data_IF_709185463941
#
_entry.id   IF_709185463941
#
_cell.length_a   1.000
_cell.length_b   1.000
_cell.length_c   1.000
_cell.angle_alpha   90.00
_cell.angle_beta   90.00
_cell.angle_gamma   90.00
#
_symmetry.space_group_name_H-M   'P 1'
#
loop_
_entity.id
_entity.type
_entity.pdbx_description
1 polymer ?
#
# COMPACT_ATOMS: atom_id res chain seq x y z
N UNK A 1 -6.35 21.99 -2.58
CA UNK A 1 -5.93 21.76 -3.73
C UNK A 1 -5.16 21.31 -4.50
N UNK A 2 -5.11 19.62 -5.36
CA UNK A 2 -4.20 19.00 -5.49
C UNK A 2 -4.88 19.04 -7.14
N UNK A 3 -4.12 19.62 -7.97
CA UNK A 3 -4.70 19.34 -9.60
C UNK A 3 -4.20 18.21 -9.93
N UNK A 4 -5.32 17.53 -10.69
CA UNK A 4 -4.72 16.21 -11.07
C UNK A 4 -4.26 16.27 -12.13
N UNK A 5 -3.10 16.35 -12.17
CA UNK A 5 -2.00 16.76 -13.59
C UNK A 5 -1.82 15.27 -14.09
N UNK A 6 -2.58 14.77 -14.97
CA UNK A 6 -2.57 13.90 -16.05
C UNK A 6 -1.27 13.59 -16.65
N UNK A 7 -0.42 13.23 -16.20
CA UNK A 7 1.14 12.79 -16.65
C UNK A 7 1.27 12.03 -17.87
N UNK A 8 1.58 12.53 -19.38
CA UNK A 8 2.07 11.93 -20.42
C UNK A 8 2.90 11.02 -19.62
N UNK A 9 3.06 9.77 -20.47
CA UNK A 9 4.03 8.83 -20.31
C UNK A 9 5.67 9.46 -20.97
N UNK A 10 5.71 10.12 -21.31
CA UNK A 10 6.97 11.05 -21.71
C UNK A 10 7.37 11.64 -20.43
N UNK A 11 6.41 12.32 -19.74
CA UNK A 11 7.19 13.47 -18.57
C UNK A 11 6.93 12.18 -17.42
N UNK A 12 6.72 11.09 -17.59
CA UNK A 12 6.98 9.96 -16.83
C UNK A 12 8.24 9.13 -16.90
N UNK A 13 8.57 9.11 -17.85
CA UNK A 13 10.15 8.79 -18.32
C UNK A 13 11.24 9.75 -17.82
N UNK A 14 10.70 11.02 -18.32
CA UNK A 14 11.70 11.95 -18.49
C UNK A 14 11.91 12.39 -16.60
N UNK A 15 10.76 12.08 -15.72
CA UNK A 15 10.76 12.12 -14.03
C UNK A 15 12.03 10.96 -14.43
N UNK A 16 12.14 10.01 -14.36
CA UNK A 16 12.26 8.56 -13.87
C UNK A 16 13.81 8.91 -14.24
N UNK A 17 14.04 9.38 -15.94
CA UNK A 17 15.74 9.50 -15.92
C UNK A 17 16.06 10.83 -15.04
N UNK A 18 15.79 11.72 -14.77
CA UNK A 18 16.07 12.45 -13.63
C UNK A 18 16.38 12.08 -12.19
N UNK A 19 15.28 11.11 -11.95
CA UNK A 19 16.09 10.56 -10.42
C UNK A 19 17.13 9.50 -10.82
N UNK A 20 17.11 8.72 -11.83
CA UNK A 20 18.11 7.85 -12.32
C UNK A 20 19.52 8.68 -12.09
N UNK A 21 19.56 9.72 -12.33
CA UNK A 21 20.76 10.66 -12.61
C UNK A 21 21.20 10.66 -11.24
N UNK A 22 20.24 11.50 -10.46
CA UNK A 22 20.16 11.33 -8.87
C UNK A 22 20.64 10.32 -7.94
N UNK A 23 20.52 9.28 -8.23
CA UNK A 23 21.25 7.95 -7.66
C UNK A 23 21.92 7.65 -7.97
N UNK A 24 22.94 8.37 -9.49
CA UNK A 24 24.38 7.62 -9.23
C UNK A 24 25.15 9.38 -8.87
N UNK A 25 24.56 10.36 -8.69
CA UNK A 25 25.23 11.17 -8.91
C UNK A 25 26.07 11.31 -7.27
N UNK A 26 27.51 11.43 -7.04
CA UNK A 26 27.97 11.47 -5.65
C UNK A 26 27.25 12.69 -5.05
N UNK A 27 27.35 12.49 -3.68
CA UNK A 27 27.10 13.88 -3.01
C UNK A 27 25.42 14.28 -2.83
N UNK A 28 24.85 13.39 -4.05
CA UNK A 28 23.40 14.01 -3.65
C UNK A 28 22.82 13.35 -2.72
N UNK A 29 21.58 13.63 -2.18
CA UNK A 29 20.78 12.52 -1.12
C UNK A 29 20.03 11.61 -1.02
N UNK A 30 20.24 11.01 -2.73
CA UNK A 30 19.73 9.49 -3.30
C UNK A 30 20.94 9.22 -3.78
N UNK A 31 22.74 9.06 -3.50
CA UNK A 31 23.56 8.56 -3.85
C UNK A 31 23.63 7.38 -2.75
N UNK A 32 24.12 6.37 -3.18
CA UNK A 32 24.27 5.00 -2.12
C UNK A 32 23.61 4.63 -1.18
N UNK A 33 21.57 4.96 -1.76
CA UNK A 33 20.61 3.91 -0.81
C UNK A 33 21.23 2.79 -0.58
N UNK A 34 20.59 2.25 0.08
CA UNK A 34 20.45 0.91 0.21
C UNK A 34 19.72 0.24 -1.17
N UNK A 35 20.33 -1.08 -1.24
CA UNK A 35 19.61 -1.53 -2.71
C UNK A 35 19.82 -3.79 -2.25
N UNK A 36 18.37 -3.63 -2.73
CA UNK A 36 18.08 -5.26 -2.32
C UNK A 36 17.15 -5.80 -4.19
N UNK A 37 17.70 -6.95 -4.25
CA UNK A 37 17.46 -7.51 -5.41
C UNK A 37 15.71 -7.78 -5.55
N UNK A 38 14.84 -7.65 -6.62
CA UNK A 38 13.49 -7.46 -6.49
C UNK A 38 13.44 -9.05 -7.26
N UNK A 39 13.34 -9.90 -5.96
CA UNK A 39 13.56 -11.49 -6.00
C UNK A 39 14.37 -12.08 -7.63
N UNK A 40 13.87 -12.64 -8.43
CA UNK A 40 15.10 -13.25 -9.37
C UNK A 40 15.25 -12.74 -10.63
N UNK A 41 14.21 -11.01 -10.61
CA UNK A 41 13.71 -10.58 -11.70
C UNK A 41 15.41 -9.61 -12.56
N UNK A 42 16.36 -9.87 -12.08
CA UNK A 42 17.58 -8.92 -12.32
C UNK A 42 17.15 -7.44 -11.32
N UNK A 43 15.90 -7.00 -11.42
CA UNK A 43 15.90 -5.19 -10.99
C UNK A 43 16.62 -5.55 -9.53
N UNK A 44 16.61 -4.19 -9.27
CA UNK A 44 17.32 -3.40 -8.37
C UNK A 44 16.37 -2.64 -7.32
N UNK A 45 15.60 -2.83 -6.11
CA UNK A 45 15.12 -1.64 -5.22
C UNK A 45 16.15 -1.03 -4.39
N UNK A 46 16.28 0.22 -4.88
CA UNK A 46 16.65 1.64 -3.72
C UNK A 46 15.53 1.68 -3.23
N UNK A 47 16.36 1.69 -1.57
CA UNK A 47 15.04 2.50 -0.82
C UNK A 47 15.92 3.28 0.46
N UNK A 48 14.49 4.24 1.06
CA UNK A 48 14.53 5.23 1.67
C UNK A 48 13.35 5.39 2.74
N UNK A 49 13.30 5.80 4.05
CA UNK A 49 12.31 6.84 4.75
C UNK A 49 12.43 7.73 4.35
N UNK A 50 11.88 8.81 4.53
CA UNK A 50 11.97 10.71 4.94
C UNK A 50 10.61 10.64 5.16
N UNK A 51 10.49 11.92 6.26
CA UNK A 51 9.05 12.36 7.05
C UNK A 51 8.21 11.15 7.23
N UNK A 52 8.29 9.91 7.76
CA UNK A 52 7.37 9.02 7.64
C UNK A 52 6.63 7.96 6.40
N UNK A 53 7.61 8.43 4.87
CA UNK A 53 7.36 8.09 3.85
C UNK A 53 8.06 7.08 3.47
N UNK A 54 7.37 6.23 2.86
CA UNK A 54 8.79 4.99 2.63
C UNK A 54 9.17 5.11 0.66
N UNK A 55 10.16 5.07 0.16
CA UNK A 55 10.21 5.47 -0.88
C UNK A 55 11.10 4.40 -1.69
N UNK A 56 10.80 3.67 -3.02
CA UNK A 56 11.35 2.72 -3.03
C UNK A 56 11.28 2.71 -5.12
N UNK A 57 12.78 2.78 -5.31
CA UNK A 57 13.04 2.81 -6.59
C UNK A 57 13.61 1.82 -7.41
N UNK A 58 12.99 1.46 -8.16
CA UNK A 58 13.27 0.23 -9.11
C UNK A 58 14.05 0.31 -9.69
N UNK A 59 15.62 0.25 -9.74
CA UNK A 59 16.44 0.22 -10.88
C UNK A 59 16.44 -1.23 -12.12
N UNK A 60 16.37 -1.20 -13.09
CA UNK A 60 17.12 -1.80 -14.72
C UNK A 60 18.21 -2.06 -14.65
N UNK A 61 19.69 -2.74 -14.06
CA UNK A 61 21.10 -2.54 -14.40
C UNK A 61 20.79 -2.68 -15.60
N UNK A 62 20.22 -3.49 -16.46
CA UNK A 62 20.32 -4.18 -17.84
C UNK A 62 20.30 -3.38 -18.54
N UNK A 63 18.91 -2.42 -18.63
CA UNK A 63 18.94 -1.19 -19.30
C UNK A 63 19.49 0.38 -19.07
N UNK A 64 20.55 0.14 -17.96
CA UNK A 64 20.85 1.26 -17.14
C UNK A 64 19.86 2.42 -17.12
N UNK A 65 18.55 2.30 -16.22
CA UNK A 65 17.92 3.09 -16.21
C UNK A 65 16.71 2.94 -14.80
N UNK A 66 16.19 3.99 -14.31
CA UNK A 66 15.21 3.56 -13.24
C UNK A 66 13.70 2.93 -14.13
N UNK A 67 13.51 1.80 -13.94
CA UNK A 67 12.12 0.78 -14.27
C UNK A 67 10.73 1.62 -13.67
N UNK A 68 10.80 2.48 -12.52
CA UNK A 68 9.61 3.07 -11.88
C UNK A 68 10.24 3.10 -10.39
N UNK A 69 8.80 3.88 -9.82
CA UNK A 69 9.04 3.90 -8.22
C UNK A 69 8.01 4.12 -7.79
N UNK A 70 7.99 3.19 -6.33
CA UNK A 70 6.36 3.54 -5.51
C UNK A 70 7.08 4.60 -4.22
N UNK A 71 6.14 5.31 -4.08
CA UNK A 71 6.42 6.03 -2.72
C UNK A 71 4.49 5.19 -2.02
N UNK A 72 5.29 5.08 -0.73
CA UNK A 72 3.97 4.63 0.32
C UNK A 72 3.72 5.96 0.99
N UNK A 73 2.88 6.90 0.58
CA UNK A 73 2.85 8.23 1.18
C UNK A 73 1.97 7.98 2.31
N UNK A 74 1.88 9.44 2.96
CA UNK A 74 1.62 9.78 4.25
C UNK A 74 0.11 10.36 3.67
N UNK A 75 -1.14 10.33 4.66
CA UNK A 75 -2.37 11.00 4.14
C UNK A 75 -2.55 11.79 5.43
N UNK A 76 -2.34 13.47 5.19
CA UNK A 76 -2.73 14.50 6.20
C UNK A 76 -3.39 14.52 6.32
N UNK A 77 -4.79 14.48 5.78
CA UNK A 77 -6.64 14.10 5.71
C UNK A 77 -6.86 13.46 6.28
N UNK A 78 -6.00 12.75 7.30
CA UNK A 78 -6.58 11.34 7.87
C UNK A 78 -6.47 11.76 9.33
N UNK A 79 -7.27 11.75 10.12
CA UNK A 79 -6.44 11.79 11.76
C UNK A 79 -4.97 11.59 12.25
N UNK A 80 -4.16 11.96 13.28
CA UNK A 80 -3.16 11.77 13.17
C UNK A 80 -2.55 11.03 13.85
N UNK A 81 -3.84 9.20 14.21
CA UNK A 81 -3.39 8.31 14.62
C UNK A 81 -3.68 6.59 14.01
N UNK A 82 -4.39 7.89 12.44
CA UNK A 82 -4.99 6.79 11.23
C UNK A 82 -3.60 6.53 10.46
N UNK A 83 -3.21 7.87 10.12
CA UNK A 83 -2.00 8.57 9.88
C UNK A 83 -0.24 7.72 9.88
N UNK A 84 -0.66 7.33 11.67
CA UNK A 84 0.66 6.90 11.44
C UNK A 84 0.91 5.19 11.23
N UNK A 85 -0.71 4.49 10.79
CA UNK A 85 -0.68 3.12 10.53
C UNK A 85 -0.68 3.12 8.70
N UNK A 86 -1.25 4.02 8.12
CA UNK A 86 -2.03 4.05 6.87
C UNK A 86 -1.17 4.34 5.87
N UNK A 87 -0.87 4.00 4.84
CA UNK A 87 0.08 4.61 3.60
C UNK A 87 -0.44 4.73 1.89
N UNK A 88 -0.71 5.53 1.76
CA UNK A 88 -1.48 5.93 0.07
C UNK A 88 -0.03 5.66 -0.74
N UNK A 89 -0.32 4.41 -1.57
CA UNK A 89 0.88 3.96 -2.52
C UNK A 89 0.60 4.84 -3.53
N UNK A 90 1.75 5.32 -4.49
CA UNK A 90 1.45 5.91 -5.59
C UNK A 90 3.13 5.96 -6.55
N UNK A 91 2.41 4.68 -7.49
CA UNK A 91 3.42 4.20 -8.01
C UNK A 91 3.80 4.87 -9.49
N UNK A 92 4.97 5.40 -9.97
CA UNK A 92 5.38 5.13 -11.74
C UNK A 92 6.15 4.51 -12.25
N UNK A 93 5.89 3.97 -13.21
CA UNK A 93 6.40 3.05 -14.16
C UNK A 93 6.52 3.44 -15.47
N UNK A 94 8.08 3.06 -16.25
CA UNK A 94 8.39 3.10 -17.38
C UNK A 94 7.24 2.20 -18.19
N UNK A 95 7.04 2.55 -19.20
CA UNK A 95 6.33 2.26 -20.34
C UNK A 95 6.55 0.33 -20.58
N UNK A 96 7.76 0.41 -20.87
CA UNK A 96 8.22 -1.17 -20.58
C UNK A 96 8.73 -2.32 -19.43
N UNK A 97 8.35 -1.59 -18.59
CA UNK A 97 8.31 -1.82 -16.62
C UNK A 97 6.37 -2.37 -16.65
N UNK A 98 5.64 -1.83 -17.23
CA UNK A 98 4.39 -1.80 -16.80
C UNK A 98 3.30 -3.17 -17.05
N UNK A 99 3.16 -3.44 -16.60
CA UNK A 99 2.04 -5.14 -16.61
C UNK A 99 3.25 -6.17 -16.26
N UNK A 100 4.15 -6.07 -15.53
CA UNK A 100 5.47 -7.07 -15.24
C UNK A 100 4.82 -7.43 -13.97
N UNK A 101 4.00 -6.96 -13.23
CA UNK A 101 3.71 -7.31 -11.95
C UNK A 101 4.63 -6.71 -10.62
N UNK A 102 5.22 -5.41 -11.26
CA UNK A 102 6.23 -4.31 -10.64
C UNK A 102 5.37 -4.01 -9.67
N UNK A 103 4.12 -3.48 -9.63
CA UNK A 103 3.46 -2.50 -8.61
C UNK A 103 3.22 -3.72 -7.59
N UNK A 104 2.49 -4.72 -8.32
CA UNK A 104 1.43 -5.88 -7.06
C UNK A 104 3.18 -6.65 -6.39
N UNK A 105 4.24 -6.90 -6.81
CA UNK A 105 5.56 -7.01 -5.84
C UNK A 105 5.72 -5.87 -4.80
N UNK A 106 5.54 -5.35 -5.42
CA UNK A 106 6.10 -3.71 -4.08
C UNK A 106 4.74 -3.41 -3.27
N UNK A 107 3.29 -3.36 -3.34
CA UNK A 107 2.43 -3.54 -2.85
C UNK A 107 2.75 -4.59 -1.52
N UNK A 108 2.46 -5.98 -2.20
CA UNK A 108 2.73 -7.02 -1.05
C UNK A 108 3.89 -7.16 -0.62
N UNK A 109 4.83 -6.67 -0.83
CA UNK A 109 6.45 -6.56 -0.11
C UNK A 109 5.97 -5.24 1.67
N UNK A 110 4.80 -4.31 1.16
CA UNK A 110 4.96 -3.54 2.32
C UNK A 110 3.79 -4.60 3.00
N UNK A 111 2.83 -4.95 2.26
CA UNK A 111 1.83 -5.73 3.60
C UNK A 111 1.78 -6.78 3.82
N UNK A 112 2.91 -7.54 3.53
CA UNK A 112 3.65 -8.54 4.08
C UNK A 112 5.01 -8.30 5.09
N UNK A 113 5.13 -6.73 4.99
CA UNK A 113 5.91 -6.38 6.23
C UNK A 113 5.06 -5.85 7.50
N UNK A 114 3.77 -5.67 7.19
CA UNK A 114 2.33 -5.20 8.12
C UNK A 114 1.99 -3.88 7.77
N UNK A 115 2.78 -3.35 6.86
CA UNK A 115 2.22 -1.65 6.33
C UNK A 115 0.26 -1.83 6.33
N UNK A 116 -0.27 -0.86 6.40
CA UNK A 116 -1.60 -1.33 6.06
C UNK A 116 -1.74 -0.16 4.98
N UNK A 117 -2.56 -0.51 3.74
CA UNK A 117 -2.59 0.80 2.30
C UNK A 117 -3.82 1.00 2.69
N UNK A 118 -4.24 2.42 2.07
CA UNK A 118 -5.11 3.08 2.12
C UNK A 118 -5.33 3.56 0.76
N UNK A 119 -6.38 3.68 -0.52
CA UNK A 119 -6.32 3.81 -1.49
C UNK A 119 -6.13 5.58 -1.83
N UNK A 120 -5.92 5.84 -2.63
CA UNK A 120 -6.26 7.69 -3.35
C UNK A 120 -7.87 7.41 -3.32
N UNK A 121 -8.35 8.77 -3.97
CA UNK A 121 -9.67 9.20 -3.42
C UNK A 121 -10.36 9.08 -4.90
N UNK A 122 -9.28 8.75 -6.09
CA UNK A 122 -9.17 8.67 -7.52
C UNK A 122 -8.38 7.48 -7.84
N UNK A 123 -8.74 6.25 -8.73
CA UNK A 123 -7.56 5.58 -9.19
C UNK A 123 -8.12 5.37 -10.40
N UNK A 124 -6.83 4.94 -11.31
CA UNK A 124 -6.70 4.49 -12.73
C UNK A 124 -7.61 3.24 -12.79
N UNK A 125 -8.01 2.87 -14.36
CA UNK A 125 -8.69 1.60 -14.36
C UNK A 125 -7.74 0.18 -13.87
N UNK A 126 -6.23 0.77 -13.74
CA UNK A 126 -5.35 0.01 -13.98
C UNK A 126 -5.09 0.06 -12.40
N UNK A 127 -5.08 0.88 -11.37
CA UNK A 127 -5.23 0.87 -9.97
C UNK A 127 -5.85 -0.11 -9.08
N UNK A 128 -7.53 0.16 -9.90
CA UNK A 128 -8.63 -0.49 -9.55
C UNK A 128 -8.24 -1.98 -9.04
N UNK A 129 -7.82 -2.66 -10.90
CA UNK A 129 -7.42 -3.69 -10.90
C UNK A 129 -6.38 -4.33 -9.89
N UNK A 130 -4.91 -3.74 -9.77
CA UNK A 130 -4.73 -3.99 -8.37
C UNK A 130 -4.87 -4.16 -7.60
N UNK A 131 -5.91 -3.26 -7.11
CA UNK A 131 -6.16 -3.31 -5.98
C UNK A 131 -7.07 -4.28 -5.34
N UNK A 132 -8.19 -4.80 -6.64
CA UNK A 132 -8.80 -5.97 -6.84
C UNK A 132 -8.28 -7.27 -6.38
N UNK A 133 -7.04 -7.35 -7.29
CA UNK A 133 -5.97 -8.77 -7.56
C UNK A 133 -5.65 -9.02 -6.14
N UNK A 134 -5.29 -7.88 -5.38
CA UNK A 134 -4.46 -7.89 -3.98
C UNK A 134 -5.77 -8.36 -2.77
N UNK A 135 -7.08 -7.93 -3.24
CA UNK A 135 -8.02 -7.81 -1.87
C UNK A 135 -8.67 -9.47 -1.71
N UNK A 136 -7.99 -10.19 -2.94
CA UNK A 136 -8.40 -11.68 -2.93
C UNK A 136 -6.99 -11.98 -1.65
N UNK A 137 -6.11 -11.82 -2.03
CA UNK A 137 -4.90 -12.44 -0.73
C UNK A 137 -4.55 -11.73 0.31
N UNK A 138 -5.21 -10.60 0.50
CA UNK A 138 -4.97 -10.05 1.91
C UNK A 138 -6.19 -9.72 2.34
N UNK A 139 -6.50 -9.36 3.35
CA UNK A 139 -7.90 -9.15 4.12
C UNK A 139 -7.74 -7.60 3.75
N UNK A 140 -9.43 -7.29 3.51
CA UNK A 140 -9.87 -5.74 2.82
C UNK A 140 -10.68 -5.15 3.45
N UNK A 141 -11.11 -4.10 3.37
CA UNK A 141 -12.68 -3.33 3.09
C UNK A 141 -12.43 -2.36 2.19
N UNK A 142 -13.95 -1.57 2.77
CA UNK A 142 -14.07 -0.39 2.50
C UNK A 142 -13.92 0.79 3.35
N UNK A 143 -13.43 1.48 3.13
CA UNK A 143 -13.31 2.65 4.75
C UNK A 143 -14.14 4.41 4.15
N UNK A 144 -15.27 5.52 4.45
CA UNK A 144 -15.16 6.07 4.55
C UNK A 144 -14.46 7.31 5.06
N UNK A 145 -13.89 8.24 4.52
CA UNK A 145 -12.79 9.20 4.69
C UNK A 145 -13.68 10.55 4.71
N UNK A 146 -14.08 10.99 5.38
CA UNK A 146 -15.12 12.43 5.46
C UNK A 146 -14.16 13.61 7.01
N UNK A 147 -14.50 14.84 6.50
CA UNK A 147 -14.30 15.49 8.16
C UNK A 147 -12.91 15.11 9.22
N UNK A 148 -11.94 14.42 8.89
CA UNK A 148 -10.82 13.45 9.16
C UNK A 148 -11.59 12.42 10.14
N UNK A 149 -12.82 11.88 9.92
CA UNK A 149 -13.31 10.95 10.56
C UNK A 149 -12.30 9.51 9.45
N UNK A 150 -12.33 8.54 9.94
CA UNK A 150 -12.40 6.90 9.54
C UNK A 150 -13.21 5.86 10.27
N UNK A 151 -14.25 6.08 9.38
CA UNK A 151 -15.30 5.24 8.79
C UNK A 151 -15.27 3.82 8.28
N UNK A 152 -15.63 2.52 9.43
CA UNK A 152 -15.46 0.93 8.50
C UNK A 152 -16.67 1.32 7.73
N UNK A 153 -16.77 1.02 6.10
CA UNK A 153 -18.23 0.29 5.35
C UNK A 153 -18.49 -1.40 5.34
N UNK A 154 -17.55 -2.32 5.82
CA UNK A 154 -17.92 -3.70 5.42
C UNK A 154 -16.83 -3.61 4.32
N UNK A 155 -16.78 -5.20 4.17
CA UNK A 155 -16.18 -5.78 2.98
C UNK A 155 -16.40 -5.47 1.60
N UNK A 156 -17.76 -4.87 1.30
CA UNK A 156 -18.71 -4.86 -0.10
C UNK A 156 -19.61 -3.43 0.32
N UNK A 157 -19.40 -2.43 -0.55
CA UNK A 157 -20.37 -1.47 -0.95
C UNK A 157 -21.30 -1.68 -1.76
N UNK A 158 -22.20 -0.51 -2.04
CA UNK A 158 -23.07 -0.39 -2.94
C UNK A 158 -22.44 0.37 -4.15
N UNK A 159 -22.47 0.02 -5.81
CA UNK A 159 -21.45 0.87 -6.60
C UNK A 159 -22.05 2.12 -6.58
N UNK A 160 -22.61 3.08 -5.71
CA UNK A 160 -22.68 4.33 -5.57
C UNK A 160 -22.02 4.64 -4.63
N UNK A 161 -21.81 4.19 -3.58
CA UNK A 161 -21.05 4.13 -2.27
C UNK A 161 -19.45 3.73 -2.57
N UNK A 162 -19.31 2.73 -3.88
CA UNK A 162 -18.09 2.70 -4.06
C UNK A 162 -17.70 4.18 -4.75
N UNK A 163 -18.30 4.18 -5.53
CA UNK A 163 -17.69 5.57 -6.87
C UNK A 163 -17.41 6.63 -5.72
N UNK A 164 -17.96 7.35 -4.74
CA UNK A 164 -17.96 8.40 -3.85
C UNK A 164 -16.99 8.45 -3.52
N UNK A 165 -16.41 10.23 -3.53
CA UNK A 165 -14.85 10.59 -3.28
C UNK A 165 -14.59 10.60 -2.33
N UNK A 166 -15.26 10.38 -1.14
CA UNK A 166 -14.85 9.87 0.27
C UNK A 166 -14.31 8.50 0.57
N UNK A 167 -15.31 7.45 -0.41
CA UNK A 167 -14.87 6.07 0.06
C UNK A 167 -13.43 5.73 -0.67
N UNK A 168 -12.60 5.21 0.49
CA UNK A 168 -11.51 3.84 -0.16
C UNK A 168 -11.66 2.74 -0.23
N UNK A 169 -10.60 2.20 -0.49
CA UNK A 169 -10.57 0.61 -0.30
C UNK A 169 -9.14 0.82 1.01
N UNK A 170 -9.60 -0.29 1.82
CA UNK A 170 -8.07 -0.45 2.77
C UNK A 170 -7.89 -1.96 2.57
N UNK A 171 -6.19 -2.38 2.57
CA UNK A 171 -5.66 -3.53 2.72
C UNK A 171 -5.24 -3.36 3.96
N UNK A 172 -4.95 -4.37 4.80
CA UNK A 172 -4.58 -4.79 5.67
C UNK A 172 -2.90 -5.56 5.47
N UNK A 173 -2.21 -5.15 6.59
CA UNK A 173 -1.04 -5.83 6.15
C UNK A 173 -1.00 -7.02 7.12
N UNK A 174 -0.13 -8.05 7.02
CA UNK A 174 0.03 -9.33 7.60
C UNK A 174 -0.11 -9.94 9.11
N UNK A 175 0.20 -8.13 9.73
CA UNK A 175 0.56 -8.43 11.05
C UNK A 175 -0.57 -8.05 12.09
N UNK A 176 -1.78 -7.82 11.29
CA UNK A 176 -2.65 -6.84 11.48
C UNK A 176 -4.11 -7.60 11.67
N UNK A 177 -5.08 -7.52 12.95
CA UNK A 177 -6.57 -7.89 12.57
C UNK A 177 -7.08 -6.59 12.35
N UNK A 178 -8.21 -6.82 11.64
CA UNK A 178 -9.12 -5.26 11.30
C UNK A 178 -9.56 -4.84 12.72
N UNK A 179 -10.01 -5.62 13.92
CA UNK A 179 -10.03 -5.03 15.32
C UNK A 179 -8.75 -4.44 15.69
N UNK A 180 -7.41 -4.62 15.57
CA UNK A 180 -6.46 -4.21 16.10
C UNK A 180 -6.13 -2.86 15.34
N UNK A 181 -5.78 -2.68 14.09
CA UNK A 181 -6.04 -1.79 12.89
C UNK A 181 -7.24 -0.65 13.18
N UNK A 182 -8.63 -1.17 13.30
CA UNK A 182 -9.58 -0.07 14.05
C UNK A 182 -9.67 0.50 15.33
N UNK A 183 -8.59 -0.05 16.02
CA UNK A 183 -8.42 0.62 17.22
C UNK A 183 -7.26 1.06 17.59
N UNK A 184 -6.12 1.28 16.78
CA UNK A 184 -5.21 1.77 16.19
C UNK A 184 -5.20 3.24 15.90
N UNK A 185 -5.93 2.97 14.79
CA UNK A 185 -6.44 4.11 13.94
C UNK A 185 -7.82 4.92 14.32
N UNK A 186 -8.49 4.11 15.35
CA UNK A 186 -9.60 4.78 15.89
C UNK A 186 -10.55 4.68 14.19
N UNK A 187 -10.68 3.85 13.78
CA UNK A 187 -11.67 3.44 12.98
C UNK A 187 -13.23 3.11 13.37
N UNK A 188 -14.47 3.67 13.10
CA UNK A 188 -15.50 3.19 13.59
C UNK A 188 -15.96 2.63 13.07
N UNK A 189 -17.06 1.69 13.57
CA UNK A 189 -18.58 0.95 12.40
C UNK A 189 -17.72 -0.52 12.32
N UNK A 190 -16.89 -1.04 12.76
CA UNK A 190 -16.31 -2.34 12.66
C UNK A 190 -17.01 -3.16 13.42
N UNK A 191 -17.85 -2.94 14.42
CA UNK A 191 -18.74 -4.43 15.04
C UNK A 191 -20.08 -4.12 14.09
N UNK A 192 -20.28 -3.16 13.81
CA UNK A 192 -21.94 -2.90 13.11
C UNK A 192 -21.79 -3.91 11.54
N UNK A 193 -20.29 -3.58 10.92
CA UNK A 193 -20.32 -4.11 9.64
C UNK A 193 -20.13 -5.93 9.60
N UNK A 194 -20.06 -6.16 10.99
CA UNK A 194 -19.75 -7.37 11.18
C UNK A 194 -21.29 -8.60 11.82
N UNK A 195 -22.10 -7.48 12.03
CA UNK A 195 -23.19 -8.22 11.91
C UNK A 195 -24.42 -8.10 10.52
N UNK A 196 -24.18 -7.31 9.18
CA UNK A 196 -24.26 -7.24 8.13
C UNK A 196 -23.79 -8.59 7.59
N UNK A 197 -23.30 -9.13 7.41
CA UNK A 197 -22.17 -10.52 6.80
C UNK A 197 -22.69 -12.04 7.39
N UNK A 198 -23.36 -11.86 8.74
CA UNK A 198 -24.25 -12.94 8.53
C UNK A 198 -24.99 -13.58 8.18
N UNK A 199 -25.05 -13.72 6.81
CA UNK A 199 -25.46 -14.76 6.01
C UNK A 199 -24.46 -15.93 6.16
N UNK A 200 -25.64 -16.97 6.74
CA UNK A 200 -24.60 -18.53 6.99
C UNK A 200 -23.62 -18.88 5.91
N UNK A 201 -22.16 -19.41 6.07
CA UNK A 201 -21.29 -19.93 5.23
C UNK A 201 -22.22 -21.67 5.60
N UNK A 202 -21.24 -22.62 4.40
CA UNK A 202 -21.98 -23.44 4.49
C UNK A 202 -20.96 -24.17 5.37
N UNK A 203 -21.66 -25.27 6.00
CA UNK A 203 -20.77 -26.30 7.27
C UNK A 203 -19.89 -27.14 6.52
N UNK A 204 -18.83 -27.21 7.48
CA UNK A 204 -17.45 -28.94 7.90
C UNK A 204 -16.39 -28.45 7.33
N UNK A 205 -15.38 -28.42 7.76
CA UNK A 205 -15.03 -29.46 8.88
C UNK A 205 -13.85 -29.39 9.90
N UNK A 206 -14.25 -29.42 11.42
CA UNK A 206 -13.01 -29.27 12.57
C UNK A 206 -11.53 -30.19 12.28
N UNK A 207 -10.66 -29.24 12.63
CA UNK A 207 -9.79 -29.94 13.58
C UNK A 207 -9.39 -28.97 14.78
N UNK A 208 -9.17 -29.56 15.94
CA UNK A 208 -9.04 -28.88 17.19
C UNK A 208 -7.94 -28.88 17.70
N UNK A 209 -7.38 -28.46 18.39
CA UNK A 209 -6.13 -27.92 19.31
C UNK A 209 -5.40 -26.61 18.45
N UNK A 210 -4.39 -26.28 19.75
CA UNK A 210 -4.44 -25.52 21.07
C UNK A 210 -4.19 -24.41 21.77
N UNK A 211 -4.42 -24.08 22.46
CA UNK A 211 -4.37 -22.61 23.60
C UNK A 211 -2.71 -21.54 23.11
N UNK A 212 -2.69 -20.58 23.21
CA UNK A 212 -2.14 -19.55 24.22
C UNK A 212 -0.98 -19.21 23.56
N UNK A 213 -0.81 -17.63 23.34
CA UNK A 213 -0.44 -16.41 24.05
C UNK A 213 -0.31 -15.33 23.50
N UNK A 214 -0.74 -14.03 24.06
CA UNK A 214 -0.54 -12.66 23.40
C UNK A 214 0.97 -12.12 23.41
N UNK A 215 1.32 -11.71 22.23
CA UNK A 215 2.20 -10.74 22.17
C UNK A 215 1.89 -9.23 22.44
N UNK A 216 2.60 -8.60 23.53
CA UNK A 216 2.68 -7.02 23.29
C UNK A 216 2.88 -6.24 21.87
N UNK A 217 1.99 -5.13 21.48
CA UNK A 217 2.15 -4.67 19.94
C UNK A 217 3.50 -3.47 20.33
N UNK A 218 4.72 -4.07 20.08
CA UNK A 218 5.73 -2.81 19.94
C UNK A 218 5.30 -1.86 18.58
N UNK A 219 5.61 -1.15 18.43
CA UNK A 219 5.62 0.08 17.70
C UNK A 219 6.06 -0.79 16.25
N UNK A 220 5.85 -0.48 14.66
CA UNK A 220 5.98 -1.10 13.66
C UNK A 220 7.84 -1.55 13.74
N UNK A 221 7.64 -2.64 13.16
CA UNK A 221 9.30 -3.21 13.05
C UNK A 221 9.90 -2.55 12.50
N UNK A 222 11.26 -2.34 13.14
CA UNK A 222 12.44 -1.88 11.80
C UNK A 222 12.64 -2.69 11.15
N UNK A 223 12.29 -2.41 10.02
CA UNK A 223 12.66 -3.21 8.33
C UNK A 223 13.19 -4.14 8.40
N UNK A 224 12.87 -5.61 8.32
CA UNK A 224 13.55 -6.65 8.65
C UNK A 224 14.24 -6.64 7.22
N UNK A 225 15.79 -7.22 7.43
CA UNK A 225 16.53 -6.99 6.22
C UNK A 225 16.02 -8.52 5.46
N UNK A 226 16.23 -8.05 4.22
CA UNK A 226 15.48 -8.59 2.81
C UNK A 226 16.87 -10.02 2.49
N UNK A 227 16.92 -10.96 3.15
CA UNK A 227 17.40 -12.26 3.07
C UNK A 227 17.46 -12.67 1.56
#
# INVERSE_FOLDING_TARGET
MRIDVQHSQHDIDDELDALHARLHQPGHRLHDLPAVALGDSGLIVRHREADGEYFLYVEDPSARQLAGYTIFNRLPELPRRADRYLRAPHTRLRASAQRRGLATTLYRWGLDAGLCLISGARQSVGAARLWHALAHDYRHGFVDVEGRALRYLGETVESEVHDALHTRRLLIGNSWTLGELARATGMTDVAAAGCDSMKLPPARRELQHARGTRPAHRAAPALAPMR
#
